data_IF_166939126019
#
_entry.id   IF_166939126019
#
_cell.length_a   1.000
_cell.length_b   1.000
_cell.length_c   1.000
_cell.angle_alpha   90.00
_cell.angle_beta   90.00
_cell.angle_gamma   90.00
#
_symmetry.space_group_name_H-M   'P 1'
#
loop_
_entity.id
_entity.type
_entity.pdbx_description
1 polymer ?
#
# COMPACT_ATOMS: atom_id res chain seq x y z
N UNK A 1 -38.25 1.09 8.52
CA UNK A 1 -37.44 1.40 7.28
C UNK A 1 -36.49 2.18 7.36
N UNK A 2 -36.36 3.24 7.80
CA UNK A 2 -35.51 4.25 8.32
C UNK A 2 -34.65 3.96 9.62
N UNK A 3 -35.13 3.12 10.32
CA UNK A 3 -34.57 2.88 11.92
C UNK A 3 -33.47 1.30 11.57
N UNK A 4 -33.83 0.60 10.33
CA UNK A 4 -32.72 -0.19 10.07
C UNK A 4 -31.98 0.27 9.35
N UNK A 5 -32.33 1.20 8.17
CA UNK A 5 -30.97 1.65 7.94
C UNK A 5 -29.90 2.56 8.11
N UNK A 6 -30.69 2.74 9.18
CA UNK A 6 -29.73 4.04 10.48
C UNK A 6 -28.89 2.88 10.88
N UNK A 7 -29.81 1.80 11.69
CA UNK A 7 -29.02 0.77 12.61
C UNK A 7 -27.82 0.13 11.51
N UNK A 8 -28.72 -0.51 10.21
CA UNK A 8 -27.09 -0.98 9.49
C UNK A 8 -25.98 -0.22 9.16
N UNK A 9 -25.81 1.38 8.70
CA UNK A 9 -25.12 2.23 8.58
C UNK A 9 -24.43 2.54 10.06
N UNK A 10 -24.74 2.99 10.64
CA UNK A 10 -23.86 2.40 12.87
C UNK A 10 -23.08 1.57 12.25
N UNK A 11 -23.56 -0.11 12.28
CA UNK A 11 -23.46 -1.09 12.72
C UNK A 11 -21.74 -1.27 11.45
N UNK A 12 -22.36 -1.07 10.33
CA UNK A 12 -21.50 -0.91 8.79
C UNK A 12 -20.09 -0.12 9.64
N UNK A 13 -20.42 1.15 10.12
CA UNK A 13 -19.50 1.97 10.77
C UNK A 13 -18.87 1.55 11.73
N UNK A 14 -18.97 1.34 12.55
CA UNK A 14 -18.97 0.20 13.96
C UNK A 14 -18.06 -0.76 13.65
N UNK A 15 -18.28 -1.67 12.60
CA UNK A 15 -17.26 -2.59 11.52
C UNK A 15 -16.21 -2.14 11.12
N UNK A 16 -16.05 -1.18 10.76
CA UNK A 16 -15.10 -0.60 10.05
C UNK A 16 -14.13 0.13 10.77
N UNK A 17 -14.93 0.61 11.99
CA UNK A 17 -13.85 1.53 12.94
C UNK A 17 -13.32 0.54 13.93
N UNK A 18 -14.32 -0.66 14.35
CA UNK A 18 -13.31 -1.84 14.90
C UNK A 18 -12.39 -2.80 13.69
N UNK A 19 -12.48 -2.84 12.53
CA UNK A 19 -11.39 -3.36 11.66
C UNK A 19 -10.62 -2.21 11.84
N UNK A 20 -9.32 -2.68 12.78
CA UNK A 20 -7.56 -2.22 13.21
C UNK A 20 -6.96 -2.01 11.43
N UNK A 21 -7.73 -2.61 10.22
CA UNK A 21 -6.98 -2.53 8.96
C UNK A 21 -8.37 -1.82 8.46
N UNK A 22 -7.75 -0.31 8.36
CA UNK A 22 -8.74 0.09 6.89
C UNK A 22 -8.36 0.00 5.60
N UNK A 23 -8.85 -0.71 5.02
CA UNK A 23 -7.99 -1.37 3.73
C UNK A 23 -8.32 -0.23 2.98
N UNK A 24 -9.44 0.77 2.77
CA UNK A 24 -9.38 1.74 2.14
C UNK A 24 -8.09 2.69 2.34
N UNK A 25 -7.34 2.77 3.31
CA UNK A 25 -6.42 3.56 3.74
C UNK A 25 -5.15 3.34 3.42
N UNK A 26 -5.09 1.90 3.04
CA UNK A 26 -3.68 0.97 2.58
C UNK A 26 -3.69 0.70 0.63
N UNK A 27 -5.24 0.59 0.21
CA UNK A 27 -5.62 0.33 -1.10
C UNK A 27 -5.86 1.13 -1.84
N UNK A 28 -5.39 1.99 -1.92
CA UNK A 28 -6.20 3.40 -2.57
C UNK A 28 -6.00 3.10 -4.93
N UNK A 29 -6.74 3.85 -5.26
CA UNK A 29 -6.84 3.66 -6.23
C UNK A 29 -6.10 4.91 -6.83
N UNK A 30 -4.94 4.40 -7.78
CA UNK A 30 -3.63 5.96 -7.79
C UNK A 30 -3.30 5.56 -9.10
N UNK A 31 -4.05 4.66 -10.29
CA UNK A 31 -3.90 4.75 -11.62
C UNK A 31 -4.80 4.65 -12.71
N UNK A 32 -4.86 4.95 -13.94
CA UNK A 32 -5.84 4.67 -14.95
C UNK A 32 -5.79 3.15 -15.03
N UNK A 33 -5.22 2.32 -14.76
CA UNK A 33 -4.89 1.25 -15.41
C UNK A 33 -6.40 0.26 -14.73
N UNK A 34 -6.66 -0.32 -15.57
CA UNK A 34 -8.25 -1.02 -15.46
C UNK A 34 -7.82 -2.45 -14.90
N UNK A 35 -7.52 -3.00 -14.11
CA UNK A 35 -6.66 -3.86 -13.78
C UNK A 35 -6.53 -3.72 -12.38
N UNK A 36 -6.19 -2.36 -11.93
CA UNK A 36 -6.13 -2.15 -10.60
C UNK A 36 -7.46 -2.32 -9.85
N UNK A 37 -8.38 -1.97 -9.87
CA UNK A 37 -9.40 -2.61 -9.13
C UNK A 37 -9.96 -4.05 -8.74
N UNK A 38 -9.60 -4.39 -10.03
CA UNK A 38 -9.87 -6.20 -10.01
C UNK A 38 -8.67 -6.70 -9.12
N UNK A 39 -7.64 -6.33 -8.89
CA UNK A 39 -6.80 -6.21 -7.91
C UNK A 39 -6.78 -6.49 -6.55
N UNK A 40 -7.41 -4.95 -6.76
CA UNK A 40 -7.61 -4.66 -5.14
C UNK A 40 -9.02 -5.51 -4.25
N UNK A 41 -9.94 -5.38 -5.53
CA UNK A 41 -10.78 -6.70 -5.12
C UNK A 41 -10.62 -8.01 -4.54
N UNK A 42 -9.50 -8.35 -5.45
CA UNK A 42 -9.24 -9.90 -5.18
C UNK A 42 -8.25 -10.24 -4.02
N UNK A 43 -7.19 -8.94 -3.80
CA UNK A 43 -6.68 -8.68 -2.34
C UNK A 43 -7.69 -8.49 -0.85
N UNK A 44 -8.63 -7.84 -0.95
CA UNK A 44 -9.83 -7.94 -0.01
C UNK A 44 -10.33 -9.39 -0.20
N UNK A 45 -11.07 -9.77 -1.06
CA UNK A 45 -11.22 -11.37 -0.94
C UNK A 45 -10.57 -12.14 -0.36
N UNK A 46 -9.38 -12.03 -0.67
CA UNK A 46 -8.52 -13.27 0.18
C UNK A 46 -8.22 -12.76 1.18
N UNK A 47 -8.04 -11.82 1.82
CA UNK A 47 -7.52 -11.55 3.00
C UNK A 47 -8.76 -11.89 4.17
N UNK A 48 -9.96 -11.44 3.56
CA UNK A 48 -11.67 -11.79 4.05
C UNK A 48 -11.45 -13.43 4.57
N UNK A 49 -10.91 -14.18 3.43
CA UNK A 49 -11.11 -15.93 3.20
C UNK A 49 -9.60 -15.96 3.99
N UNK A 50 -9.17 -15.39 4.83
CA UNK A 50 -7.54 -15.83 5.60
C UNK A 50 -7.13 -16.66 4.88
N UNK A 51 -7.21 -16.07 3.71
CA UNK A 51 -5.48 -17.20 2.41
C UNK A 51 -4.43 -16.24 2.57
N UNK A 52 -3.58 -15.86 3.15
CA UNK A 52 -2.77 -14.75 3.49
C UNK A 52 -1.36 -14.86 2.78
N UNK A 53 -1.26 -16.31 2.19
CA UNK A 53 -0.20 -16.91 1.42
C UNK A 53 -0.35 -16.81 0.04
N UNK A 54 -1.93 -17.05 -0.38
CA UNK A 54 -2.01 -16.24 -1.86
C UNK A 54 -1.95 -14.70 -1.71
N UNK A 55 -2.63 -14.72 -0.88
CA UNK A 55 -2.57 -12.58 -1.12
C UNK A 55 -1.02 -12.32 -0.97
N UNK A 56 0.03 -12.63 -0.20
CA UNK A 56 1.64 -12.19 -0.54
C UNK A 56 1.69 -11.58 -2.50
N UNK A 57 1.82 -12.68 -3.12
CA UNK A 57 2.20 -12.07 -4.57
C UNK A 57 0.79 -11.44 -5.26
N UNK A 58 -0.08 -10.97 -4.58
CA UNK A 58 -1.51 -9.89 -4.88
C UNK A 58 -0.91 -8.31 -4.32
N UNK A 59 -0.19 -8.45 -2.90
CA UNK A 59 -0.38 -7.04 -2.04
C UNK A 59 1.30 -6.97 -2.75
N UNK A 60 2.44 -8.07 -2.94
CA UNK A 60 4.07 -7.40 -3.91
C UNK A 60 3.37 -6.70 -4.88
N UNK A 61 2.37 -7.57 -5.81
CA UNK A 61 1.79 -6.69 -6.87
C UNK A 61 1.60 -5.55 -6.64
N UNK A 62 0.33 -5.22 -6.19
CA UNK A 62 -0.09 -3.79 -5.68
C UNK A 62 1.11 -2.92 -5.72
N UNK A 63 1.85 -3.18 -4.36
CA UNK A 63 3.08 -2.38 -3.70
C UNK A 63 3.98 -1.87 -5.10
N UNK A 64 3.97 -2.94 -5.83
CA UNK A 64 5.42 -2.57 -7.19
C UNK A 64 4.35 -1.26 -8.44
N UNK A 65 3.06 -1.48 -8.44
CA UNK A 65 2.25 -0.34 -9.21
C UNK A 65 2.17 0.50 -8.27
N UNK A 66 2.16 0.35 -7.25
CA UNK A 66 1.79 1.73 -6.29
C UNK A 66 3.40 2.41 -6.68
N UNK A 67 4.20 1.97 -5.68
CA UNK A 67 5.52 3.00 -5.78
C UNK A 67 6.37 3.30 -7.37
N UNK A 68 6.01 2.33 -8.36
CA UNK A 68 6.46 3.11 -9.88
C UNK A 68 5.41 4.00 -10.24
N UNK A 69 3.98 4.24 -9.78
CA UNK A 69 3.43 4.88 -9.72
C UNK A 69 3.69 6.51 -9.62
N UNK A 70 4.21 6.34 -8.14
CA UNK A 70 4.35 7.42 -7.01
C UNK A 70 5.94 7.87 -7.65
N UNK A 71 6.85 6.81 -8.33
CA UNK A 71 7.81 7.39 -8.84
C UNK A 71 7.76 8.46 -9.85
N UNK A 72 7.32 7.55 -11.04
CA UNK A 72 6.55 8.39 -12.36
C UNK A 72 5.85 9.63 -12.49
N UNK A 73 5.44 9.88 -11.44
CA UNK A 73 4.83 11.15 -10.84
C UNK A 73 5.54 12.49 -10.50
N UNK A 74 6.86 12.01 -10.40
CA UNK A 74 7.88 13.01 -9.67
C UNK A 74 9.01 12.59 -11.21
N UNK A 75 8.68 12.29 -12.31
CA UNK A 75 9.69 12.06 -13.37
C UNK A 75 11.12 11.06 -13.26
N UNK A 76 10.70 10.07 -12.08
CA UNK A 76 11.53 9.10 -11.85
C UNK A 76 10.43 7.77 -12.56
N UNK A 77 11.67 7.72 -14.01
CA UNK A 77 11.51 6.62 -14.79
C UNK A 77 11.86 5.32 -13.98
N UNK A 78 11.29 4.24 -13.76
CA UNK A 78 11.79 2.73 -13.43
C UNK A 78 11.78 1.74 -14.28
N UNK A 79 12.50 1.16 -14.66
CA UNK A 79 12.72 -0.63 -15.31
C UNK A 79 11.32 -1.69 -14.58
N UNK A 80 11.50 -2.74 -15.93
CA UNK A 80 9.92 -2.95 -15.02
C UNK A 80 10.95 -4.55 -14.30
N UNK A 81 12.26 -4.32 -14.24
CA UNK A 81 12.64 -5.30 -13.47
C UNK A 81 13.50 -4.92 -12.48
N UNK A 82 13.30 -3.82 -11.74
CA UNK A 82 13.50 -3.05 -10.32
C UNK A 82 12.38 -3.65 -9.28
N UNK A 83 13.62 -4.50 -8.70
CA UNK A 83 12.71 -5.22 -7.42
C UNK A 83 11.84 -3.60 -6.38
N UNK A 84 10.75 -4.85 -5.75
CA UNK A 84 10.23 -3.86 -4.70
C UNK A 84 10.72 -2.99 -3.82
N UNK A 85 11.60 -3.83 -3.09
CA UNK A 85 12.56 -2.75 -2.10
C UNK A 85 13.65 -1.90 -2.58
N UNK A 86 14.17 -1.92 -4.10
CA UNK A 86 14.33 -1.11 -4.29
C UNK A 86 13.58 -0.22 -5.13
N UNK A 87 12.58 -0.08 -5.26
CA UNK A 87 11.60 1.18 -6.06
C UNK A 87 11.60 1.85 -4.45
N UNK A 88 11.23 1.27 -3.65
CA UNK A 88 10.53 1.83 -2.07
C UNK A 88 12.13 2.22 -1.81
N UNK A 89 13.24 1.82 -1.65
CA UNK A 89 14.62 2.21 -1.25
C UNK A 89 14.44 4.08 -2.27
N UNK A 90 14.10 3.73 -3.22
CA UNK A 90 14.54 5.54 -4.45
C UNK A 90 13.34 6.25 -3.68
N UNK A 91 12.14 5.50 -3.22
CA UNK A 91 10.91 6.50 -2.69
C UNK A 91 11.17 6.85 -0.94
N UNK A 92 12.06 6.54 -0.79
CA UNK A 92 12.08 6.40 0.94
C UNK A 92 13.73 7.67 0.59
N UNK A 93 14.18 7.78 -0.44
CA UNK A 93 15.77 8.51 -0.32
C UNK A 93 15.05 10.19 -0.63
N UNK A 94 13.45 9.94 -1.68
CA UNK A 94 13.10 11.16 -1.96
C UNK A 94 12.49 11.59 -0.86
N UNK A 95 11.43 11.51 0.56
CA UNK A 95 10.90 11.62 1.22
C UNK A 95 11.60 12.54 2.03
N UNK A 96 13.17 11.78 2.08
CA UNK A 96 14.30 12.17 2.86
C UNK A 96 14.63 13.46 2.60
N UNK A 97 15.22 13.80 1.23
CA UNK A 97 15.87 14.63 0.27
C UNK A 97 14.39 15.56 0.44
N UNK A 98 13.21 15.55 0.80
CA UNK A 98 12.20 16.98 0.35
C UNK A 98 11.70 16.89 2.01
N UNK A 99 12.71 16.55 3.25
CA UNK A 99 12.07 16.99 4.33
C UNK A 99 10.57 16.28 4.63
N UNK A 100 10.11 15.37 4.23
CA UNK A 100 8.68 15.10 4.43
C UNK A 100 8.15 13.90 5.78
N UNK A 101 9.49 13.94 6.42
CA UNK A 101 9.16 12.90 6.92
C UNK A 101 10.75 13.17 8.10
N UNK A 102 10.31 13.81 9.78
CA UNK A 102 11.17 13.50 10.54
C UNK A 102 12.54 13.24 10.75
N UNK A 103 13.29 13.36 10.99
CA UNK A 103 14.42 12.40 11.85
C UNK A 103 13.84 11.14 12.57
N UNK A 104 12.74 11.70 12.97
CA UNK A 104 12.49 10.30 13.93
C UNK A 104 11.67 9.06 13.33
N UNK A 105 11.55 9.39 11.85
CA UNK A 105 10.65 8.26 10.86
C UNK A 105 11.76 7.88 10.64
N UNK A 106 12.80 8.11 10.03
CA UNK A 106 13.83 7.46 9.26
C UNK A 106 14.51 6.24 9.54
N UNK A 107 14.11 5.88 10.82
CA UNK A 107 14.25 4.48 11.61
C UNK A 107 13.43 3.35 10.67
N UNK A 108 12.18 4.15 10.68
CA UNK A 108 11.38 3.20 10.69
C UNK A 108 11.08 3.07 8.89
N UNK A 109 11.62 4.14 8.37
CA UNK A 109 11.67 3.75 6.20
C UNK A 109 12.88 2.60 6.21
N UNK A 110 13.77 2.70 7.03
CA UNK A 110 14.90 1.75 6.81
C UNK A 110 14.06 0.18 7.19
N UNK A 111 13.36 0.11 8.47
CA UNK A 111 12.52 -1.31 8.41
C UNK A 111 11.52 -1.81 7.82
N UNK A 112 10.53 -0.27 6.60
CA UNK A 112 9.84 -1.08 6.01
C UNK A 112 10.41 -0.89 4.65
N UNK A 113 12.12 -0.80 4.27
CA UNK A 113 12.72 -1.31 3.18
C UNK A 113 13.19 -2.83 3.30
N UNK A 114 13.53 -3.44 4.29
CA UNK A 114 13.75 -4.82 4.82
C UNK A 114 12.30 -5.33 5.00
N UNK A 115 11.28 -4.81 4.68
CA UNK A 115 9.96 -5.68 4.96
C UNK A 115 10.03 -5.67 3.11
N UNK A 116 9.82 -4.93 2.74
CA UNK A 116 9.37 -4.59 1.23
C UNK A 116 10.89 -5.91 0.82
N UNK A 117 11.78 -6.00 1.12
CA UNK A 117 12.82 -7.25 0.63
C UNK A 117 12.46 -8.26 0.95
N UNK A 118 11.83 -8.49 2.43
CA UNK A 118 11.34 -10.20 2.95
C UNK A 118 10.17 -10.14 1.95
N UNK A 119 9.18 -9.52 1.76
CA UNK A 119 8.01 -9.88 0.55
C UNK A 119 8.49 -9.72 -1.01
N UNK A 120 9.42 -9.76 -1.43
CA UNK A 120 10.20 -10.13 -2.24
C UNK A 120 10.68 -11.46 -2.17
N UNK A 121 11.27 -11.76 -1.32
CA UNK A 121 11.90 -13.34 -0.61
C UNK A 121 10.48 -14.35 -0.66
N UNK A 122 9.50 -14.14 -0.13
CA UNK A 122 8.34 -14.33 0.19
C UNK A 122 8.05 -14.77 -1.14
N UNK A 123 7.70 -13.97 -2.11
CA UNK A 123 7.71 -14.15 -3.13
C UNK A 123 8.36 -14.91 -4.44
N UNK A 124 9.22 -15.05 -4.06
CA UNK A 124 10.37 -15.83 -5.02
C UNK A 124 11.05 -17.23 -4.52
N UNK A 125 10.74 -17.23 -3.20
CA UNK A 125 11.29 -18.40 -2.72
C UNK A 125 10.94 -19.06 -1.38
N UNK A 126 9.20 -18.91 -1.20
CA UNK A 126 8.26 -19.52 -0.02
C UNK A 126 6.70 -19.34 -0.60
N UNK A 127 6.93 -18.97 -2.24
CA UNK A 127 5.10 -20.18 -2.94
C UNK A 127 5.55 -21.19 -3.08
N UNK A 128 4.49 -21.59 -3.47
CA UNK A 128 4.10 -22.80 -4.31
C UNK A 128 4.81 -22.78 -5.72
N UNK A 129 5.63 -22.16 -6.02
CA UNK A 129 6.40 -22.42 -6.70
C UNK A 129 7.53 -23.23 -7.07
N UNK A 130 7.83 -23.69 -5.88
CA UNK A 130 9.34 -24.32 -5.30
C UNK A 130 9.19 -25.44 -4.34
N UNK A 131 10.06 -26.18 -4.25
CA UNK A 131 9.60 -26.78 -3.13
C UNK A 131 10.68 -26.53 -1.32
N UNK A 132 9.87 -25.35 -1.22
CA UNK A 132 10.15 -24.27 -0.04
C UNK A 132 9.43 -24.59 1.17
N UNK A 133 10.43 -24.47 2.60
CA UNK A 133 9.12 -24.41 3.76
C UNK A 133 8.65 -23.23 3.28
N UNK A 134 7.54 -23.54 3.78
CA UNK A 134 6.02 -22.01 3.41
C UNK A 134 6.05 -21.02 4.66
N UNK A 135 5.65 -20.36 4.44
CA UNK A 135 5.61 -19.48 5.46
C UNK A 135 4.27 -19.83 6.16
N UNK A 136 4.07 -20.02 7.54
CA UNK A 136 2.83 -20.31 8.35
C UNK A 136 1.74 -19.44 7.88
N UNK A 137 0.41 -19.68 8.01
CA UNK A 137 -0.60 -18.78 8.10
C UNK A 137 -0.45 -17.56 8.90
N UNK A 138 -0.28 -17.12 9.90
CA UNK A 138 -0.11 -16.14 10.80
C UNK A 138 1.47 -15.44 10.80
N UNK A 139 2.41 -16.12 10.00
CA UNK A 139 3.15 -14.95 9.63
C UNK A 139 3.48 -14.76 7.77
N UNK A 140 3.05 -15.07 7.53
CA UNK A 140 1.84 -14.37 5.61
C UNK A 140 1.29 -13.27 6.49
N UNK A 141 -0.06 -13.54 7.49
CA UNK A 141 -1.26 -12.54 7.56
C UNK A 141 0.07 -11.48 8.30
N UNK A 142 1.11 -11.58 9.42
CA UNK A 142 1.28 -10.77 9.91
C UNK A 142 2.26 -9.57 9.21
N UNK A 143 3.10 -10.21 7.96
CA UNK A 143 3.76 -9.70 7.07
C UNK A 143 2.67 -8.69 5.87
N UNK A 144 1.61 -9.05 6.06
CA UNK A 144 0.31 -8.65 5.19
C UNK A 144 0.28 -7.04 5.79
N UNK A 145 -0.24 -7.70 7.22
CA UNK A 145 -0.64 -6.48 7.73
C UNK A 145 0.51 -4.96 7.94
N UNK A 146 1.38 -5.98 7.79
CA UNK A 146 2.70 -4.67 8.30
C UNK A 146 2.84 -4.00 7.10
N UNK A 147 2.35 -4.42 6.41
CA UNK A 147 2.60 -3.59 4.69
C UNK A 147 1.16 -3.10 4.43
N UNK A 148 0.22 -3.35 5.01
CA UNK A 148 -1.02 -2.58 4.68
C UNK A 148 -0.52 -1.41 5.30
N UNK A 149 -0.62 -1.54 6.71
CA UNK A 149 0.16 0.02 7.41
C UNK A 149 0.91 0.34 7.02
N UNK A 150 1.92 0.04 6.44
CA UNK A 150 3.24 0.89 6.06
C UNK A 150 2.77 1.27 4.70
N UNK A 151 1.54 1.10 4.08
CA UNK A 151 1.22 1.48 2.49
C UNK A 151 0.27 2.83 2.93
N UNK A 152 -0.98 2.57 4.16
CA UNK A 152 -1.31 4.00 4.70
C UNK A 152 -0.57 5.03 5.19
N UNK A 153 0.38 4.74 5.87
CA UNK A 153 0.95 6.06 6.26
C UNK A 153 1.93 6.39 5.30
N UNK A 154 2.30 5.71 3.68
CA UNK A 154 2.78 6.52 2.79
C UNK A 154 1.66 7.63 2.29
N UNK A 155 0.09 7.04 2.28
CA UNK A 155 -0.93 7.98 1.16
C UNK A 155 -1.18 8.78 2.52
N UNK A 156 -0.71 9.01 3.89
CA UNK A 156 -1.08 9.77 4.68
C UNK A 156 0.16 10.95 4.43
N UNK A 157 1.33 10.54 4.09
CA UNK A 157 2.00 11.41 3.61
C UNK A 157 1.91 12.25 2.52
N UNK A 158 1.72 11.38 1.17
CA UNK A 158 1.21 11.97 -0.27
C UNK A 158 -0.04 12.47 -0.11
N UNK A 159 -1.17 12.71 0.79
CA UNK A 159 -2.08 13.20 1.01
C UNK A 159 -1.81 15.03 1.72
N UNK A 160 -0.84 14.50 2.79
CA UNK A 160 -0.98 15.87 3.49
C UNK A 160 0.01 17.08 2.23
N UNK A 161 0.68 16.54 1.67
CA UNK A 161 1.41 16.83 0.36
C UNK A 161 0.58 17.55 -0.93
N UNK A 162 -0.26 16.89 -1.25
CA UNK A 162 -1.31 17.13 -2.15
C UNK A 162 -2.38 18.62 -1.64
N UNK A 163 -2.44 18.80 -0.27
CA UNK A 163 -3.07 20.02 0.46
C UNK A 163 -1.98 21.08 0.80
N UNK A 164 -0.49 20.70 0.38
CA UNK A 164 -0.17 21.97 0.35
C UNK A 164 0.81 22.43 -0.72
N UNK A 165 0.16 21.90 -2.00
CA UNK A 165 0.56 22.52 -3.06
C UNK A 165 0.15 23.94 -3.59
N UNK A 166 0.29 24.85 -3.75
CA UNK A 166 -0.25 26.13 -3.97
C UNK A 166 -1.22 25.69 -5.52
N UNK A 167 -2.50 25.97 -5.64
CA UNK A 167 -2.88 26.19 -6.62
C UNK A 167 -2.80 27.53 -7.43
N UNK A 168 -2.24 27.03 -8.36
CA UNK A 168 -2.44 27.97 -9.74
C UNK A 168 -3.52 28.77 -9.62
N UNK A 169 -3.90 29.68 -8.98
CA UNK A 169 -5.66 30.34 -9.39
C UNK A 169 -4.90 31.57 -10.28
N UNK A 170 -4.58 30.76 -11.68
CA UNK A 170 -4.38 31.35 -13.21
C UNK A 170 -5.54 31.39 -13.52
N UNK A 171 -6.75 31.80 -13.54
CA UNK A 171 -7.73 32.10 -14.24
C UNK A 171 -9.10 32.69 -13.12
N UNK A 172 -8.38 34.06 -13.65
CA UNK A 172 -9.45 35.12 -13.15
C UNK A 172 -9.33 35.85 -15.01
N UNK A 173 -11.22 36.00 -15.46
CA UNK A 173 -11.25 36.36 -16.39
C UNK A 173 -11.50 37.63 -16.05
N UNK A 174 -11.05 38.88 -16.81
CA UNK A 174 -11.22 40.47 -16.77
C UNK A 174 -12.33 39.93 -17.87
#
# INVERSE_FOLDING_TARGET
>A
MERLKAWLAQFTAELENASSLNLDDALKDFSGDTTLPTLRGSIAADLVAEKADVTLNRVHTYCVKCFRTLLSSRGQATDGKVPLDALFGTYGKILRGEGAVSAFALPTLRVQHRLFDGLNQARNKRSFAHDNELLTVSEAQFIVDSVLVSLAFFERIEAARKTTEPQNTDDIPF
#
